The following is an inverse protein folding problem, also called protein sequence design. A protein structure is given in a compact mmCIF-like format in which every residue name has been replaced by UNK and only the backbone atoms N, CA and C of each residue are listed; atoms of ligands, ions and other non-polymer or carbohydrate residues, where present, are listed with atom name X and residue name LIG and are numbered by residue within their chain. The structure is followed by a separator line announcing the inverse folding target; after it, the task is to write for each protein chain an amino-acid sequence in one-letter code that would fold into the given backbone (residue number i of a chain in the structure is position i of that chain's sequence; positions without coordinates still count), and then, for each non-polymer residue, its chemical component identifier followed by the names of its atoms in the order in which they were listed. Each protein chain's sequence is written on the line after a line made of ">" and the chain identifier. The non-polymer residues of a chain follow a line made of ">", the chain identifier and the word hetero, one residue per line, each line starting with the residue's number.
data_IF_376520847772
#
_entry.id   IF_376520847772
#
_cell.length_a   1.000
_cell.length_b   1.000
_cell.length_c   1.000
_cell.angle_alpha   90.00
_cell.angle_beta   90.00
_cell.angle_gamma   90.00
#
_symmetry.space_group_name_H-M   'P 1'
#
loop_
_entity.id
_entity.type
_entity.pdbx_description
1 polymer ?
#
# COMPACT_ATOMS: atom_id res chain seq x y z
N UNK A 1 -21.24 -20.76 -27.40
CA UNK A 1 -20.21 -19.69 -26.07
C UNK A 1 -19.36 -21.31 -25.76
N UNK A 2 -17.96 -21.01 -25.85
CA UNK A 2 -16.77 -22.20 -25.25
C UNK A 2 -17.31 -22.25 -24.07
N UNK A 3 -17.38 -23.39 -23.45
CA UNK A 3 -17.40 -23.97 -22.47
C UNK A 3 -16.57 -23.23 -21.16
N UNK A 4 -16.55 -23.24 -19.66
CA UNK A 4 -15.69 -22.76 -19.01
C UNK A 4 -15.86 -24.01 -18.12
N UNK A 5 -14.42 -25.22 -18.55
CA UNK A 5 -14.37 -26.34 -17.71
C UNK A 5 -13.72 -25.96 -16.46
N UNK A 6 -12.62 -25.63 -16.63
CA UNK A 6 -12.15 -24.89 -15.28
C UNK A 6 -11.52 -23.36 -14.87
N UNK A 7 -12.13 -22.85 -13.63
CA UNK A 7 -12.40 -21.61 -13.74
C UNK A 7 -10.84 -21.72 -12.39
N UNK A 8 -10.20 -20.88 -12.36
CA UNK A 8 -8.64 -20.19 -11.50
C UNK A 8 -9.20 -18.80 -10.96
N UNK A 9 -8.93 -18.72 -10.19
CA UNK A 9 -9.37 -17.44 -9.08
C UNK A 9 -7.81 -17.44 -8.15
N UNK A 10 -6.74 -16.23 -8.57
CA UNK A 10 -5.90 -15.99 -7.75
C UNK A 10 -5.85 -14.96 -6.83
N UNK A 11 -5.73 -14.93 -5.43
CA UNK A 11 -5.71 -13.87 -4.75
C UNK A 11 -3.93 -13.30 -4.21
N UNK A 12 -3.69 -12.40 -4.35
CA UNK A 12 -2.79 -11.50 -3.28
C UNK A 12 -3.07 -10.68 -2.24
N UNK A 13 -2.61 -11.08 -1.12
CA UNK A 13 -3.20 -10.33 -0.38
C UNK A 13 -1.84 -9.03 0.68
N UNK A 14 -1.67 -8.08 1.06
CA UNK A 14 -1.00 -6.95 1.24
C UNK A 14 -1.84 -6.19 2.72
N UNK A 15 -1.74 -6.95 3.76
CA UNK A 15 -2.06 -6.18 4.78
C UNK A 15 -1.47 -5.47 6.02
N UNK A 16 0.15 -6.20 6.05
CA UNK A 16 0.79 -5.17 7.03
C UNK A 16 1.97 -4.29 6.19
N UNK A 17 2.63 -3.81 6.79
CA UNK A 17 3.44 -2.32 6.21
C UNK A 17 4.22 -3.17 4.84
N UNK A 18 4.88 -4.58 5.99
CA UNK A 18 6.16 -5.18 5.29
C UNK A 18 5.55 -5.66 3.80
N UNK A 19 4.79 -6.28 4.10
CA UNK A 19 3.71 -6.95 2.28
C UNK A 19 3.63 -6.02 1.76
N UNK A 20 3.33 -4.57 2.05
CA UNK A 20 2.48 -3.27 1.03
C UNK A 20 4.37 -2.99 0.43
N UNK A 21 5.09 -2.79 1.50
CA UNK A 21 6.31 -2.29 0.88
C UNK A 21 7.56 -3.47 0.39
N UNK A 22 7.27 -4.57 0.48
CA UNK A 22 7.85 -5.72 -0.58
C UNK A 22 7.47 -5.71 -1.74
N UNK A 23 6.27 -5.09 -1.45
CA UNK A 23 5.23 -5.52 -3.38
C UNK A 23 5.50 -4.05 -4.06
N UNK A 24 5.99 -3.48 -3.52
CA UNK A 24 6.36 -1.72 -4.03
C UNK A 24 5.35 -0.88 -3.89
N UNK A 25 3.79 -1.10 -2.93
CA UNK A 25 2.78 -0.66 -3.03
C UNK A 25 2.73 0.42 -2.08
N UNK A 26 2.05 1.61 -2.44
CA UNK A 26 2.06 3.04 -2.02
C UNK A 26 0.85 3.73 -1.67
N UNK A 27 0.50 4.25 -1.12
CA UNK A 27 -0.72 4.65 -0.20
C UNK A 27 -1.02 6.22 -0.47
N UNK A 28 -0.78 6.59 -2.20
CA UNK A 28 -1.57 7.87 -2.89
C UNK A 28 -2.78 7.26 -4.04
N UNK A 29 -3.11 8.35 -3.70
CA UNK A 29 -4.74 8.66 -4.60
C UNK A 29 -4.41 9.92 -5.41
N UNK A 30 -3.83 9.95 -5.93
CA UNK A 30 -3.64 11.56 -7.14
C UNK A 30 -2.95 12.68 -6.51
N UNK A 31 -2.04 12.13 -5.60
CA UNK A 31 -1.33 12.97 -4.20
C UNK A 31 -2.32 13.28 -3.62
N UNK A 32 -3.08 12.61 -3.05
CA UNK A 32 -3.45 12.65 -1.37
C UNK A 32 -3.26 11.51 -0.69
N UNK A 33 -2.94 11.62 0.66
CA UNK A 33 -2.09 10.38 1.48
C UNK A 33 -3.73 9.31 1.92
N UNK A 34 -3.23 8.12 1.74
CA UNK A 34 -4.26 7.20 2.39
C UNK A 34 -3.81 6.59 3.89
N UNK A 35 -4.49 5.90 4.18
CA UNK A 35 -3.91 5.38 5.53
C UNK A 35 -4.90 3.49 5.41
N UNK A 36 -3.96 2.91 5.23
CA UNK A 36 -4.04 1.81 4.30
C UNK A 36 -5.34 0.49 5.54
N UNK A 37 -6.46 0.20 5.13
CA UNK A 37 -6.89 -1.46 6.03
C UNK A 37 -6.67 -2.62 4.74
N UNK A 38 -6.20 -2.17 4.09
CA UNK A 38 -5.35 -3.70 3.05
C UNK A 38 -5.36 -3.51 1.82
N UNK A 39 -5.01 -3.84 1.06
CA UNK A 39 -4.79 -4.35 -0.47
C UNK A 39 -4.83 -5.80 -0.86
N UNK A 40 -5.45 -5.40 -2.02
CA UNK A 40 -5.22 -7.29 -2.23
C UNK A 40 -4.92 -7.11 -4.30
N UNK A 41 -4.75 -8.36 -4.75
CA UNK A 41 -4.37 -8.04 -6.29
C UNK A 41 -5.50 -9.46 -6.59
N UNK A 42 -6.64 -9.31 -7.17
CA UNK A 42 -7.35 -10.40 -7.72
C UNK A 42 -6.79 -11.17 -9.30
N UNK A 43 -6.93 -12.30 -10.16
CA UNK A 43 -6.84 -12.73 -11.24
C UNK A 43 -7.94 -13.67 -11.36
N UNK A 44 -8.44 -13.89 -12.40
CA UNK A 44 -9.66 -14.64 -12.79
C UNK A 44 -9.26 -15.24 -13.77
N UNK A 45 -9.00 -16.65 -14.51
CA UNK A 45 -8.92 -17.47 -15.42
C UNK A 45 -9.84 -18.51 -15.92
N UNK A 46 -10.67 -18.48 -17.08
CA UNK A 46 -11.24 -19.93 -17.66
C UNK A 46 -10.14 -20.38 -18.85
N UNK A 47 -9.66 -21.94 -18.72
CA UNK A 47 -9.50 -22.24 -19.54
C UNK A 47 -7.94 -21.65 -19.97
N UNK A 48 -7.56 -20.76 -19.27
CA UNK A 48 -5.65 -20.00 -19.39
C UNK A 48 -6.29 -18.79 -20.06
N UNK A 49 -7.31 -18.62 -20.13
CA UNK A 49 -7.84 -16.84 -20.37
C UNK A 49 -8.35 -16.05 -19.51
N UNK A 50 -7.63 -14.80 -19.24
CA UNK A 50 -7.59 -14.07 -18.15
C UNK A 50 -9.12 -13.32 -18.38
N UNK A 51 -10.04 -13.22 -17.28
CA UNK A 51 -11.38 -12.76 -17.64
C UNK A 51 -11.31 -11.29 -16.45
N UNK A 52 -12.74 -10.63 -17.55
CA UNK A 52 -13.02 -9.56 -17.14
C UNK A 52 -14.43 -9.77 -15.97
N UNK A 53 -14.90 -8.88 -15.68
CA UNK A 53 -16.27 -8.51 -14.90
C UNK A 53 -17.17 -7.78 -15.91
N UNK A 54 -18.45 -8.80 -16.12
CA UNK A 54 -19.06 -8.05 -16.82
C UNK A 54 -19.98 -6.87 -16.10
N UNK A 55 -20.18 -5.72 -17.14
CA UNK A 55 -20.61 -4.81 -16.97
C UNK A 55 -21.68 -4.57 -15.97
N UNK A 56 -21.74 -3.70 -14.93
CA UNK A 56 -22.38 -3.68 -13.60
C UNK A 56 -22.59 -4.95 -12.78
N UNK A 57 -21.58 -6.00 -12.70
CA UNK A 57 -21.72 -7.27 -12.20
C UNK A 57 -20.20 -6.47 -11.00
N UNK A 58 -20.39 -6.90 -9.84
CA UNK A 58 -19.53 -7.20 -8.30
C UNK A 58 -19.00 -8.06 -8.01
N UNK A 59 -18.00 -7.88 -7.39
CA UNK A 59 -17.75 -8.70 -6.33
C UNK A 59 -17.86 -8.74 -5.05
N UNK A 60 -18.25 -9.38 -4.26
CA UNK A 60 -18.49 -9.87 -2.66
C UNK A 60 -16.54 -9.88 -2.30
N UNK A 61 -15.81 -8.91 -1.50
CA UNK A 61 -14.47 -9.66 -0.52
C UNK A 61 -14.78 -8.95 0.50
N UNK A 62 -14.10 -9.75 1.49
CA UNK A 62 -14.16 -9.83 3.07
C UNK A 62 -13.00 -9.53 3.50
N UNK A 63 -12.44 -8.86 4.30
CA UNK A 63 -11.43 -8.09 4.88
C UNK A 63 -11.35 -8.10 6.03
N UNK A 64 -10.24 -8.66 6.46
CA UNK A 64 -10.20 -8.26 7.69
C UNK A 64 -9.26 -7.21 8.85
N UNK A 65 -10.32 -5.88 8.47
CA UNK A 65 -10.10 -5.00 8.62
C UNK A 65 -11.44 -4.50 10.12
N UNK A 66 -10.95 -3.65 11.17
CA UNK A 66 -12.12 -2.98 11.73
C UNK A 66 -12.79 -2.02 10.82
N UNK A 67 -14.27 -1.92 11.00
CA UNK A 67 -15.24 -1.14 10.70
C UNK A 67 -14.98 0.19 10.42
N UNK A 68 -15.16 1.10 9.35
CA UNK A 68 -14.90 2.66 9.58
C UNK A 68 -15.93 3.13 8.56
N UNK A 69 -17.10 3.77 8.91
CA UNK A 69 -17.73 4.69 7.79
C UNK A 69 -16.86 5.62 6.66
N UNK A 70 -15.67 5.86 6.83
CA UNK A 70 -15.07 6.25 6.33
C UNK A 70 -14.12 5.39 5.12
N UNK A 71 -14.18 4.27 5.48
CA UNK A 71 -13.09 3.53 4.76
C UNK A 71 -14.18 3.63 2.99
N UNK A 72 -12.89 3.53 2.12
CA UNK A 72 -13.62 3.57 0.43
C UNK A 72 -13.03 2.44 -0.30
N UNK A 73 -13.40 2.10 -1.25
CA UNK A 73 -13.05 0.75 -2.35
C UNK A 73 -11.99 2.21 -3.40
N UNK A 74 -10.72 1.77 -3.45
CA UNK A 74 -9.90 2.58 -4.87
C UNK A 74 -9.46 1.07 -5.59
N UNK A 75 -8.89 1.36 -7.08
CA UNK A 75 -8.41 0.78 -8.08
C UNK A 75 -7.46 1.12 -8.30
N UNK A 76 -6.54 -0.09 -8.34
CA UNK A 76 -5.04 0.41 -8.67
C UNK A 76 -4.56 0.79 -9.93
N UNK A 77 -4.59 1.75 -10.11
CA UNK A 77 -3.76 2.06 -11.63
C UNK A 77 -2.14 1.85 -11.79
N UNK A 78 -1.28 1.12 -12.27
CA UNK A 78 -0.10 0.55 -12.57
C UNK A 78 0.66 1.42 -13.54
N UNK A 79 1.39 2.08 -13.37
CA UNK A 79 2.41 3.02 -13.98
C UNK A 79 3.58 2.57 -13.80
N UNK A 80 4.87 2.28 -14.73
CA UNK A 80 6.46 2.34 -14.02
C UNK A 80 6.80 1.67 -12.82
N UNK A 81 5.80 0.80 -12.60
CA UNK A 81 5.72 -0.05 -11.49
C UNK A 81 5.17 0.33 -9.78
N UNK A 82 4.24 1.54 -10.05
CA UNK A 82 3.66 2.80 -8.85
C UNK A 82 2.70 2.46 -9.40
N UNK A 83 2.09 2.08 -8.07
CA UNK A 83 0.30 1.58 -7.89
C UNK A 83 0.24 2.82 -7.80
N UNK A 84 -1.09 4.08 -8.43
CA UNK A 84 -1.98 4.95 -7.96
C UNK A 84 -3.04 4.24 -7.61
N UNK A 85 -3.94 5.15 -6.71
CA UNK A 85 -5.18 4.25 -6.29
C UNK A 85 -6.19 5.75 -7.09
N UNK A 86 -7.20 5.32 -7.44
CA UNK A 86 -8.23 5.71 -7.66
C UNK A 86 -9.24 5.62 -7.43
N UNK A 87 -10.22 6.00 -6.46
CA UNK A 87 -11.75 5.92 -5.40
C UNK A 87 -12.56 5.14 -6.42
N UNK A 88 -12.77 4.18 -6.71
CA UNK A 88 -14.11 3.26 -6.97
C UNK A 88 -15.25 4.10 -6.40
N UNK A 89 -15.92 4.76 -7.40
CA UNK A 89 -17.17 5.61 -6.87
C UNK A 89 -18.70 4.31 -6.65
N UNK A 90 -18.62 3.40 -7.07
CA UNK A 90 -19.75 2.42 -7.11
C UNK A 90 -19.40 1.40 -6.02
N UNK A 91 -17.74 0.81 -5.41
CA UNK A 91 -17.75 0.41 -4.97
C UNK A 91 -17.75 0.78 -3.43
N UNK A 92 -18.94 -0.60 -2.10
CA UNK A 92 -19.10 0.40 -0.99
C UNK A 92 -18.76 -0.81 -0.01
N UNK A 93 -18.50 -0.12 1.33
CA UNK A 93 -17.84 -0.70 2.15
C UNK A 93 -18.86 -1.27 3.19
N UNK A 94 -19.41 -2.12 3.45
CA UNK A 94 -20.39 -2.71 4.68
C UNK A 94 -19.55 -3.09 5.95
N UNK A 95 -20.41 -3.44 7.10
CA UNK A 95 -19.98 -4.23 8.01
C UNK A 95 -20.24 -5.66 8.09
N UNK A 96 -19.16 -6.22 8.15
CA UNK A 96 -19.54 -7.79 8.86
C UNK A 96 -20.26 -8.13 10.14
N UNK A 97 -21.70 -8.66 10.33
CA UNK A 97 -22.10 -8.69 11.64
C UNK A 97 -21.99 -10.13 11.92
N UNK A 98 -21.64 -10.63 12.89
CA UNK A 98 -21.60 -12.06 12.94
C UNK A 98 -22.82 -13.36 13.08
N UNK A 99 -23.60 -12.63 12.51
CA UNK A 99 -24.57 -13.55 11.92
C UNK A 99 -24.16 -14.41 10.64
N UNK A 100 -23.31 -14.11 9.77
CA UNK A 100 -22.67 -14.81 8.54
C UNK A 100 -22.22 -15.87 8.58
N UNK A 101 -22.60 -16.09 7.76
CA UNK A 101 -22.15 -17.65 7.48
C UNK A 101 -20.81 -18.15 7.00
N UNK A 102 -19.77 -16.68 7.28
CA UNK A 102 -18.76 -16.57 6.26
C UNK A 102 -17.67 -16.69 7.49
N UNK A 103 -16.59 -18.18 7.53
CA UNK A 103 -15.81 -18.30 8.53
C UNK A 103 -14.60 -17.41 8.00
N UNK A 104 -13.99 -16.75 8.59
CA UNK A 104 -12.85 -15.59 8.29
C UNK A 104 -11.96 -16.01 9.22
N UNK A 105 -10.56 -16.60 8.53
CA UNK A 105 -9.28 -16.80 9.42
C UNK A 105 -8.94 -15.24 9.85
N UNK A 106 -8.50 -15.47 11.05
CA UNK A 106 -8.41 -13.88 11.64
C UNK A 106 -8.66 -13.51 13.12
N UNK A 107 -7.72 -12.68 13.55
CA UNK A 107 -7.94 -12.34 14.78
C UNK A 107 -9.08 -11.78 15.35
N UNK A 108 -9.88 -12.02 16.16
CA UNK A 108 -10.96 -11.77 17.33
C UNK A 108 -10.66 -10.70 18.05
N UNK A 109 -11.03 -9.48 17.75
CA UNK A 109 -11.25 -8.29 18.75
C UNK A 109 -12.19 -8.21 20.02
N UNK A 110 -11.95 -8.75 20.52
CA UNK A 110 -12.38 -8.92 22.04
C UNK A 110 -13.60 -9.09 22.42
N UNK A 111 -13.65 -9.51 24.18
CA UNK A 111 -14.38 -10.45 24.57
C UNK A 111 -16.23 -10.32 24.52
N UNK A 112 -16.72 -9.19 23.72
CA UNK A 112 -18.02 -8.99 23.02
C UNK A 112 -18.98 -8.25 22.66
N UNK A 113 -18.71 -7.96 21.13
CA UNK A 113 -18.87 -8.24 20.08
C UNK A 113 -17.91 -9.39 18.68
N UNK A 114 -17.99 -9.84 17.92
CA UNK A 114 -18.28 -10.46 16.99
C UNK A 114 -18.00 -10.19 15.55
N UNK A 115 -16.73 -8.71 15.63
CA UNK A 115 -16.58 -8.26 14.62
C UNK A 115 -15.73 -9.20 13.80
N UNK A 116 -15.90 -9.47 12.94
CA UNK A 116 -15.32 -10.82 12.01
C UNK A 116 -14.39 -9.71 10.68
N UNK A 117 -14.79 -8.68 10.32
CA UNK A 117 -14.11 -7.85 9.39
C UNK A 117 -15.27 -6.69 8.80
N UNK A 118 -14.68 -6.39 7.76
CA UNK A 118 -15.62 -5.64 6.32
C UNK A 118 -15.76 -6.43 4.89
N UNK A 119 -17.27 -6.00 4.95
CA UNK A 119 -17.43 -6.17 3.03
C UNK A 119 -17.02 -5.50 2.67
N UNK A 120 -16.76 -5.54 1.46
CA UNK A 120 -16.07 -4.45 0.37
C UNK A 120 -16.92 -5.32 -0.95
N UNK A 121 -17.57 -4.07 -1.51
CA UNK A 121 -17.80 -4.49 -3.32
C UNK A 121 -16.59 -3.66 -4.11
N UNK A 122 -16.61 -4.38 -5.10
CA UNK A 122 -16.11 -3.91 -6.42
C UNK A 122 -16.49 -4.03 -7.58
N UNK A 123 -16.46 -3.41 -8.77
CA UNK A 123 -16.86 -4.13 -10.25
C UNK A 123 -15.91 -4.40 -10.89
N UNK A 124 -14.88 -4.09 -10.44
CA UNK A 124 -13.26 -4.88 -11.21
C UNK A 124 -12.18 -5.80 -10.28
N UNK A 125 -11.37 -6.60 -11.37
CA UNK A 125 -9.97 -7.18 -11.02
C UNK A 125 -9.34 -6.30 -11.32
N UNK A 126 -7.81 -6.84 -10.85
CA UNK A 126 -7.23 -6.54 -10.29
C UNK A 126 -6.33 -5.84 -9.14
N UNK A 127 -5.98 -4.87 -8.80
CA UNK A 127 -5.51 -4.14 -8.16
C UNK A 127 -6.76 -3.10 -7.32
N UNK A 128 -6.78 -4.04 -5.99
CA UNK A 128 -8.02 -3.28 -5.12
C UNK A 128 -7.59 -3.28 -4.08
N UNK A 129 -8.19 -2.17 -3.52
CA UNK A 129 -7.78 -1.64 -2.04
C UNK A 129 -8.17 -1.03 -1.21
N UNK A 130 -8.88 -0.93 0.63
CA UNK A 130 -10.10 -0.85 0.93
C UNK A 130 -9.02 0.37 2.36
N UNK A 131 -9.47 1.68 1.77
CA UNK A 131 -8.18 2.36 2.58
C UNK A 131 -9.24 3.62 2.63
N UNK A 132 -9.04 5.13 3.66
CA UNK A 132 -9.36 6.00 4.36
C UNK A 132 -8.85 7.17 3.70
N UNK A 133 -9.36 8.05 3.33
CA UNK A 133 -8.44 9.38 3.01
C UNK A 133 -7.66 9.84 3.98
N UNK A 134 -6.22 10.18 4.23
CA UNK A 134 -5.77 11.10 5.41
C UNK A 134 -5.77 12.05 5.26
N UNK A 135 -6.54 13.07 5.84
CA UNK A 135 -7.25 14.62 5.28
C UNK A 135 -5.73 15.23 6.06
N UNK A 136 -4.53 15.77 5.64
CA UNK A 136 -3.16 16.21 5.66
C UNK A 136 -3.49 17.62 6.14
N UNK A 137 -3.41 18.10 7.18
CA UNK A 137 -3.37 19.48 7.70
C UNK A 137 -1.97 19.69 7.94
N UNK A 138 -1.18 21.08 8.15
CA UNK A 138 -0.62 21.58 8.65
C UNK A 138 0.90 20.79 7.86
N UNK A 139 1.40 21.21 6.52
CA UNK A 139 2.35 20.04 5.78
C UNK A 139 3.48 21.14 5.96
N UNK A 140 4.79 20.38 5.55
CA UNK A 140 5.32 20.68 4.78
C UNK A 140 6.28 19.93 4.04
N UNK A 141 6.73 20.64 2.46
CA UNK A 141 7.22 19.49 1.81
C UNK A 141 8.76 18.97 2.08
N UNK A 142 9.30 17.60 1.66
CA UNK A 142 10.34 17.71 2.14
C UNK A 142 11.44 16.80 1.29
N UNK A 143 12.87 17.67 1.23
CA UNK A 143 13.70 17.14 0.16
C UNK A 143 14.60 16.03 1.03
N UNK A 144 14.99 15.16 0.04
CA UNK A 144 16.19 14.24 0.10
C UNK A 144 17.53 14.20 -0.82
N UNK A 145 18.27 14.43 0.17
CA UNK A 145 19.27 14.06 -1.35
C UNK A 145 19.89 12.88 -0.76
N UNK A 146 19.91 11.69 -1.62
CA UNK A 146 20.45 10.60 -1.38
C UNK A 146 22.13 10.38 -1.92
N UNK A 147 22.68 9.64 -1.45
CA UNK A 147 24.27 9.58 -2.16
C UNK A 147 23.59 8.46 -3.13
N UNK A 148 24.97 8.05 -4.56
CA UNK A 148 24.93 7.22 -4.94
C UNK A 148 23.31 6.64 -5.75
N UNK A 149 22.73 7.65 -5.85
CA UNK A 149 21.16 7.40 -6.43
C UNK A 149 21.68 7.04 -8.13
N UNK A 150 20.46 6.44 -8.24
CA UNK A 150 20.76 5.92 -10.28
C UNK A 150 19.07 5.56 -10.54
N UNK A 151 18.46 5.32 -11.32
CA UNK A 151 17.26 5.31 -11.70
C UNK A 151 16.82 4.06 -11.42
N UNK A 152 17.68 3.15 -10.67
CA UNK A 152 17.17 1.69 -10.44
C UNK A 152 16.88 1.89 -8.40
N UNK A 153 17.40 2.91 -8.03
CA UNK A 153 17.00 3.30 -6.38
C UNK A 153 15.58 3.63 -6.42
N UNK A 154 14.70 2.95 -5.09
CA UNK A 154 13.51 3.31 -4.80
C UNK A 154 13.73 4.10 -3.85
N UNK A 155 12.99 5.09 -3.45
CA UNK A 155 13.00 5.93 -2.50
C UNK A 155 11.16 6.15 -1.84
N UNK A 156 11.34 6.03 -0.43
CA UNK A 156 10.23 5.80 0.17
C UNK A 156 9.96 6.31 1.66
N UNK A 157 8.83 6.87 2.32
CA UNK A 157 8.83 7.32 3.20
C UNK A 157 7.54 6.07 3.84
N UNK A 158 8.18 5.60 4.79
CA UNK A 158 7.07 4.59 5.97
C UNK A 158 6.91 5.50 6.87
N UNK A 159 5.27 5.44 7.34
CA UNK A 159 5.09 6.44 8.61
C UNK A 159 5.12 5.19 9.59
N UNK A 160 4.76 5.51 11.23
CA UNK A 160 5.47 4.54 11.83
C UNK A 160 3.76 4.19 12.59
N UNK A 161 3.18 5.56 12.68
CA UNK A 161 1.47 5.81 13.47
C UNK A 161 0.70 5.53 12.81
N UNK A 162 0.57 5.22 11.70
CA UNK A 162 -0.21 4.85 10.34
C UNK A 162 0.06 3.17 9.52
N UNK A 163 -0.78 2.76 8.77
CA UNK A 163 -0.49 2.30 7.30
C UNK A 163 -0.12 2.92 6.16
N UNK A 164 0.67 3.78 5.73
CA UNK A 164 0.93 4.41 4.74
C UNK A 164 2.85 4.74 4.98
N UNK A 165 2.69 4.38 2.80
CA UNK A 165 3.91 4.30 2.69
C UNK A 165 4.03 5.79 1.09
N UNK A 166 4.75 6.36 1.64
CA UNK A 166 4.47 7.09 0.18
C UNK A 166 5.82 7.00 -0.63
N UNK A 167 5.82 7.55 -1.76
CA UNK A 167 6.99 7.05 -2.80
C UNK A 167 7.54 8.84 -2.83
N UNK A 168 9.24 8.83 -3.19
CA UNK A 168 9.68 9.95 -3.18
C UNK A 168 9.85 10.17 -4.96
N UNK A 169 9.44 11.70 -5.15
CA UNK A 169 9.65 11.97 -7.06
C UNK A 169 10.94 12.27 -6.90
N UNK A 170 11.26 12.66 -8.37
CA UNK A 170 12.64 13.27 -8.50
C UNK A 170 12.52 14.60 -9.14
N UNK A 171 13.13 15.96 -8.20
CA UNK A 171 12.43 17.14 -7.95
C UNK A 171 13.04 17.86 -8.93
N UNK A 172 14.63 17.63 -9.80
CA UNK A 172 15.42 18.88 -9.58
C UNK A 172 16.93 17.77 -10.83
N UNK A 173 17.57 18.43 -11.52
CA UNK A 173 18.80 17.92 -12.17
C UNK A 173 19.92 17.26 -11.11
N UNK A 174 20.03 17.83 -9.98
CA UNK A 174 20.83 17.12 -8.86
C UNK A 174 20.31 15.99 -8.22
N UNK A 175 18.84 15.65 -8.97
CA UNK A 175 18.23 14.32 -8.34
C UNK A 175 18.05 14.21 -7.20
N UNK A 176 17.54 15.24 -6.19
CA UNK A 176 16.78 15.57 -5.19
C UNK A 176 15.48 14.96 -5.40
N UNK A 177 15.32 13.92 -4.31
CA UNK A 177 13.45 13.39 -4.17
C UNK A 177 13.11 14.35 -3.43
N UNK A 178 11.79 14.59 -3.92
CA UNK A 178 10.67 15.36 -2.41
C UNK A 178 9.86 14.34 -2.63
N UNK A 179 9.60 14.46 -1.26
CA UNK A 179 7.62 14.37 -0.98
C UNK A 179 7.18 15.24 -0.58
N UNK A 180 5.59 15.41 -0.85
CA UNK A 180 4.94 16.69 -1.34
C UNK A 180 4.43 16.56 -0.27
N UNK A 181 3.76 18.22 0.42
CA UNK A 181 2.88 17.65 1.33
C UNK A 181 3.09 16.70 2.45
N UNK A 182 3.94 16.53 3.33
CA UNK A 182 4.57 15.67 4.55
C UNK A 182 3.41 16.51 5.86
N UNK A 183 2.58 15.15 6.46
CA UNK A 183 2.10 16.35 7.48
C UNK A 183 3.44 16.15 8.57
N UNK A 184 3.40 17.12 9.42
CA UNK A 184 3.95 17.75 10.44
C UNK A 184 3.88 17.12 11.57
N UNK A 185 5.35 16.17 12.43
CA UNK A 185 4.64 16.14 13.50
C UNK A 185 4.67 14.26 13.88
N UNK A 186 5.11 14.04 12.52
CA UNK A 186 4.95 12.19 11.85
C UNK A 186 5.76 11.79 12.64
N UNK A 187 5.90 10.78 13.01
CA UNK A 187 7.48 9.68 13.10
C UNK A 187 7.39 8.90 11.84
N UNK A 188 8.70 8.89 11.24
CA UNK A 188 9.03 8.26 9.83
C UNK A 188 10.07 7.38 10.10
N UNK A 189 10.04 6.38 8.92
CA UNK A 189 11.36 6.22 8.31
C UNK A 189 11.84 6.64 6.65
N UNK A 190 12.29 7.02 6.18
CA UNK A 190 12.84 7.92 4.84
C UNK A 190 14.03 6.64 4.68
N UNK A 191 13.35 5.79 3.23
CA UNK A 191 14.26 4.78 2.80
C UNK A 191 14.90 5.08 1.38
N UNK A 192 15.77 4.89 1.21
CA UNK A 192 16.55 4.69 -0.06
C UNK A 192 17.06 3.04 -0.49
N UNK A 193 16.84 2.23 -1.06
CA UNK A 193 17.15 0.92 -1.49
C UNK A 193 17.19 0.83 -2.95
N UNK A 194 18.44 -0.05 -3.70
CA UNK A 194 18.15 -0.77 -4.68
C UNK A 194 18.95 -2.13 -4.52
N UNK A 195 18.79 -3.14 -5.75
CA UNK A 195 19.31 -4.59 -5.48
C UNK A 195 20.97 -4.01 -6.08
N UNK A 196 22.20 -4.88 -5.40
CA UNK A 196 23.48 -4.45 -6.06
C UNK A 196 24.05 -5.89 -5.81
N UNK A 197 23.63 -6.54 -7.30
CA UNK A 197 24.29 -8.34 -7.02
C UNK A 197 23.23 -8.97 -6.19
N UNK A 198 24.28 -9.74 -5.20
CA UNK A 198 23.13 -10.94 -4.13
C UNK A 198 23.35 -9.51 -2.81
N UNK A 199 23.35 -8.74 -2.70
CA UNK A 199 22.86 -7.76 -1.83
C UNK A 199 22.07 -6.60 -1.73
N UNK A 200 21.93 -5.66 -0.86
CA UNK A 200 21.58 -4.19 -0.85
C UNK A 200 22.32 -3.40 -0.84
N UNK A 201 22.13 -2.20 -1.34
CA UNK A 201 22.52 -1.00 -1.18
C UNK A 201 21.57 -0.14 -1.04
N UNK A 202 21.70 0.31 0.78
CA UNK A 202 20.19 0.98 1.22
C UNK A 202 21.01 1.80 2.18
N UNK A 203 20.22 3.34 2.11
CA UNK A 203 20.21 4.20 3.19
C UNK A 203 18.74 4.69 3.85
N UNK A 204 19.28 5.03 5.09
CA UNK A 204 17.75 5.05 6.07
C UNK A 204 18.13 6.02 7.03
N UNK A 205 16.93 6.29 7.43
CA UNK A 205 16.80 7.56 8.54
C UNK A 205 15.42 7.26 8.94
N UNK A 206 15.39 7.21 10.29
CA UNK A 206 13.90 7.87 10.79
C UNK A 206 14.14 9.60 11.36
N UNK A 207 12.97 9.88 11.70
CA UNK A 207 12.55 11.95 11.86
C UNK A 207 12.01 11.71 12.46
N UNK A 208 11.40 12.93 13.03
CA UNK A 208 9.99 13.39 12.75
C UNK A 208 9.67 14.82 12.32
N UNK A 209 8.68 14.68 11.57
CA UNK A 209 8.69 15.34 9.88
C UNK A 209 8.53 16.76 10.50
N UNK A 210 8.41 17.49 9.84
CA UNK A 210 8.29 19.12 10.11
C UNK A 210 9.33 19.62 10.87
N UNK A 211 10.11 19.48 11.32
CA UNK A 211 11.17 20.05 12.36
C UNK A 211 12.42 20.92 10.86
N UNK A 212 12.71 20.01 9.83
CA UNK A 212 13.64 20.19 9.04
C UNK A 212 13.16 19.78 7.58
N UNK A 213 13.56 20.67 6.58
CA UNK A 213 12.60 20.22 5.06
C UNK A 213 13.56 19.88 4.09
N UNK A 214 14.85 19.50 4.91
CA UNK A 214 16.39 19.36 4.00
C UNK A 214 16.66 17.95 4.88
N UNK A 215 17.00 16.83 4.15
CA UNK A 215 17.63 15.41 4.40
C UNK A 215 18.90 14.89 3.43
N UNK A 216 19.64 14.04 4.70
CA UNK A 216 20.60 13.60 3.62
C UNK A 216 20.99 11.92 3.75
N UNK A 217 20.51 11.26 2.65
CA UNK A 217 20.78 9.39 2.79
C UNK A 217 21.90 9.23 2.44
N UNK A 218 22.88 8.65 2.92
CA UNK A 218 24.32 8.20 2.97
C UNK A 218 23.48 6.27 2.90
N UNK A 219 24.05 5.61 1.66
CA UNK A 219 23.05 4.58 0.94
C UNK A 219 25.12 3.45 1.27
N UNK A 220 24.39 2.30 2.20
CA UNK A 220 25.84 0.88 2.65
C UNK A 220 25.28 -0.36 2.15
N UNK A 221 26.24 -1.13 1.54
CA UNK A 221 26.09 -1.87 1.26
C UNK A 221 25.70 -3.37 2.66
N UNK A 222 24.98 -3.95 2.15
CA UNK A 222 24.05 -4.66 3.35
C UNK A 222 23.27 -6.21 2.95
N UNK A 223 23.53 -7.13 3.58
CA UNK A 223 22.99 -8.51 3.25
C UNK A 223 21.40 -8.04 3.08
N UNK A 224 20.87 -8.70 2.05
CA UNK A 224 19.01 -9.28 1.97
C UNK A 224 18.17 -9.55 3.09
N UNK A 225 19.69 -10.52 4.28
CA UNK A 225 18.87 -10.70 5.57
C UNK A 225 18.62 -9.52 6.42
N UNK A 226 19.49 -8.52 6.61
CA UNK A 226 19.81 -7.31 7.09
C UNK A 226 18.62 -6.38 6.83
N UNK A 227 18.54 -6.39 5.60
CA UNK A 227 17.46 -5.39 4.94
C UNK A 227 15.62 -5.85 5.46
N UNK A 228 16.15 -7.00 5.16
CA UNK A 228 14.67 -8.17 5.53
C UNK A 228 14.09 -7.24 7.20
N UNK A 229 15.41 -7.60 7.60
CA UNK A 229 15.22 -7.33 9.35
C UNK A 229 14.80 -5.85 9.72
N UNK A 230 15.05 -4.99 8.70
CA UNK A 230 14.79 -3.28 8.69
C UNK A 230 13.11 -3.64 8.29
N UNK A 231 12.96 -3.86 6.85
CA UNK A 231 11.54 -3.84 6.52
C UNK A 231 10.32 -4.56 7.28
N UNK A 232 11.21 -5.16 8.06
CA UNK A 232 10.10 -6.43 9.39
C UNK A 232 10.19 -5.47 10.72
N UNK A 233 10.87 -4.48 10.94
CA UNK A 233 10.35 -3.60 11.77
C UNK A 233 9.52 -2.55 11.83
N UNK A 234 9.14 -2.08 9.97
CA UNK A 234 7.77 -1.82 10.09
C UNK A 234 6.47 -1.71 10.91
N UNK A 235 6.20 -3.11 11.26
CA UNK A 235 5.13 -3.18 11.27
C UNK A 235 4.85 -3.25 12.92
#
# INVERSE_FOLDING_TARGET
>A
MASCDTLNISVWEFYSKEDMFNAGLTTLSNRKMLVSGGMIYIKAFCNGRELELRPGMQIDITMPVKYDDNWKVFEGNEKDNVVNWAEDKEGNVGQINGESNIEVPGEYWGENEQMIGILMKSSNLGWINCDLFYEVENTQDLFVQVDRIDEKTTVCMVFHDMKSILPGYYFNADKAIKFEKVPRGKKVTIMAFKKDGNEMLVGYKQLLTGLDNKEGLAMQRMSLKDFELIVKSFN
#
